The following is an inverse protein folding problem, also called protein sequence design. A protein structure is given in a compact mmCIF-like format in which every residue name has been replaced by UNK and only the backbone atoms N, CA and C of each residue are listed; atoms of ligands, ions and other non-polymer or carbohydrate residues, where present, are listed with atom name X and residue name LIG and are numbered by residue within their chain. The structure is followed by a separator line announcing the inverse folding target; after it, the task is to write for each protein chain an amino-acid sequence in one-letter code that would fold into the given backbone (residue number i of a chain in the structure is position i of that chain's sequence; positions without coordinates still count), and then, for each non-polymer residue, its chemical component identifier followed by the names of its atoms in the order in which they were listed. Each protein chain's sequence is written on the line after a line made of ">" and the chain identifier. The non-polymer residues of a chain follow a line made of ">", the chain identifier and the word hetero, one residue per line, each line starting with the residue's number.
data_IF_194083794230
#
_entry.id   IF_194083794230
#
_cell.length_a   1.000
_cell.length_b   1.000
_cell.length_c   1.000
_cell.angle_alpha   90.00
_cell.angle_beta   90.00
_cell.angle_gamma   90.00
#
_symmetry.space_group_name_H-M   'P 1'
#
loop_
_entity.id
_entity.type
_entity.pdbx_description
1 polymer ?
#
# COMPACT_ATOMS: atom_id res chain seq x y z
N UNK A 1 19.63 4.33 -2.57
CA UNK A 1 19.64 3.39 -2.23
C UNK A 1 18.12 3.07 -2.23
N UNK A 2 18.03 2.21 -3.40
CA UNK A 2 17.14 1.75 -4.13
C UNK A 2 16.09 0.42 -2.89
N UNK A 3 14.69 1.08 -2.53
CA UNK A 3 14.32 -0.15 -1.64
C UNK A 3 13.45 -0.53 -2.81
N UNK A 4 13.38 -1.81 -2.37
CA UNK A 4 12.11 -2.83 -3.13
C UNK A 4 11.25 -3.38 -2.04
N UNK A 5 9.66 -3.15 -2.58
CA UNK A 5 8.31 -3.71 -1.79
C UNK A 5 8.32 -4.91 -2.21
N UNK A 6 8.09 -5.87 -1.48
CA UNK A 6 7.97 -7.04 -1.76
C UNK A 6 6.36 -7.02 -0.99
N UNK A 7 5.45 -7.60 -2.13
CA UNK A 7 4.23 -7.89 -1.35
C UNK A 7 3.63 -9.78 -2.00
N UNK A 8 2.53 -9.88 -1.07
CA UNK A 8 1.70 -11.25 -1.93
C UNK A 8 0.54 -10.79 -2.03
N UNK A 9 -0.08 -10.89 -3.39
CA UNK A 9 -1.23 -10.42 -4.09
C UNK A 9 -1.45 -11.93 -5.18
N UNK A 10 -2.88 -12.92 -4.30
CA UNK A 10 -3.46 -13.46 -5.01
C UNK A 10 -2.37 -14.65 -5.07
N UNK A 11 -1.81 -15.12 -4.12
CA UNK A 11 -0.57 -16.28 -3.56
C UNK A 11 0.30 -16.09 -4.97
N UNK A 12 1.09 -15.43 -4.96
CA UNK A 12 1.93 -14.90 -6.05
C UNK A 12 2.82 -13.47 -5.72
N UNK A 13 4.00 -13.68 -4.89
CA UNK A 13 4.98 -13.23 -4.43
C UNK A 13 5.01 -12.25 -5.39
N UNK A 14 5.30 -10.95 -5.33
CA UNK A 14 6.37 -10.40 -6.10
C UNK A 14 7.37 -9.06 -5.58
N UNK A 15 7.93 -8.42 -6.24
CA UNK A 15 9.09 -7.72 -5.43
C UNK A 15 8.89 -6.53 -6.40
N UNK A 16 9.33 -5.42 -6.48
CA UNK A 16 9.05 -4.22 -7.48
C UNK A 16 10.12 -3.48 -6.40
N UNK A 17 10.55 -2.30 -7.42
CA UNK A 17 11.36 -1.17 -7.14
C UNK A 17 10.93 -0.31 -6.60
N UNK A 18 10.98 0.44 -5.40
CA UNK A 18 10.30 0.99 -4.67
C UNK A 18 11.49 2.81 -4.72
N UNK A 19 10.58 3.59 -4.76
CA UNK A 19 11.10 5.47 -5.14
C UNK A 19 10.77 5.99 -3.86
N UNK A 20 11.20 6.86 -3.13
CA UNK A 20 10.29 7.80 -2.10
C UNK A 20 9.72 8.52 -3.40
N UNK A 21 10.58 8.93 -4.16
CA UNK A 21 10.51 9.91 -5.48
C UNK A 21 8.70 9.77 -6.04
N UNK A 22 8.25 8.91 -6.11
CA UNK A 22 7.24 8.21 -7.24
C UNK A 22 6.04 8.09 -6.00
N UNK A 23 6.66 7.57 -5.10
CA UNK A 23 5.50 6.19 -3.54
C UNK A 23 5.88 7.08 -2.11
N UNK A 24 4.24 7.29 -1.82
CA UNK A 24 4.82 7.95 -0.08
C UNK A 24 4.58 6.58 0.69
N UNK A 25 4.66 5.73 0.17
CA UNK A 25 4.54 4.17 0.70
C UNK A 25 4.52 3.08 0.25
N UNK A 26 4.66 1.41 1.18
CA UNK A 26 4.59 0.41 0.47
C UNK A 26 3.57 -0.02 0.02
N UNK A 27 2.56 0.55 0.51
CA UNK A 27 0.96 -0.10 0.07
C UNK A 27 0.71 1.07 -1.53
N UNK A 28 1.21 2.05 -1.96
CA UNK A 28 0.94 2.84 -2.75
C UNK A 28 1.80 2.33 -3.95
N UNK A 29 2.70 1.44 -3.66
CA UNK A 29 3.87 1.22 -5.12
C UNK A 29 3.16 -0.18 -5.21
N UNK A 30 2.82 -0.64 -4.00
CA UNK A 30 1.90 -2.61 -4.34
C UNK A 30 1.16 -2.27 -5.37
N UNK A 31 -0.15 -1.35 -5.51
CA UNK A 31 -0.94 -0.86 -5.65
C UNK A 31 -0.80 -0.29 -7.17
N UNK A 32 0.51 0.30 -7.36
CA UNK A 32 0.91 0.95 -8.78
C UNK A 32 1.15 -0.28 -9.83
N UNK A 33 2.37 -1.10 -9.23
CA UNK A 33 2.18 -2.30 -9.73
C UNK A 33 1.67 -3.54 -10.49
N UNK A 34 0.55 -3.21 -9.31
CA UNK A 34 -0.45 -4.29 -9.64
C UNK A 34 -1.81 -3.37 -11.03
N UNK A 35 -1.15 -2.42 -11.35
CA UNK A 35 -2.25 -1.19 -11.81
C UNK A 35 -3.26 -0.97 -10.90
N UNK A 36 -3.53 -1.16 -9.88
CA UNK A 36 -4.44 -1.08 -9.10
C UNK A 36 -4.77 0.85 -8.95
N UNK A 37 -6.03 1.13 -9.18
CA UNK A 37 -6.14 2.64 -8.93
C UNK A 37 -6.95 2.84 -7.93
N UNK A 38 -5.41 3.50 -7.21
CA UNK A 38 -5.54 4.19 -6.06
C UNK A 38 -6.45 5.16 -5.53
N UNK A 39 -6.96 5.95 -6.11
CA UNK A 39 -8.20 7.10 -6.36
C UNK A 39 -9.04 6.46 -5.58
N UNK A 40 -9.36 5.10 -6.01
CA UNK A 40 -10.88 4.73 -5.29
C UNK A 40 -10.41 4.73 -3.58
N UNK A 41 -9.11 4.17 -2.87
CA UNK A 41 -8.59 4.24 -1.77
C UNK A 41 -8.44 5.97 -1.32
N UNK A 42 -7.83 6.69 -2.07
CA UNK A 42 -8.13 8.05 -1.58
C UNK A 42 -9.60 8.76 -1.45
N UNK A 43 -10.72 8.35 -2.26
CA UNK A 43 -11.73 8.82 -2.41
C UNK A 43 -12.57 8.31 -0.50
N UNK A 44 -11.92 7.07 -0.73
CA UNK A 44 -12.30 6.35 0.27
C UNK A 44 -11.81 6.86 1.89
N UNK A 45 -10.40 6.99 1.52
CA UNK A 45 -9.85 7.34 2.96
C UNK A 45 -10.34 8.92 3.25
N UNK A 46 -10.72 9.69 2.14
CA UNK A 46 -11.04 10.94 2.47
C UNK A 46 -12.40 11.06 3.32
N UNK A 47 -13.33 10.08 2.71
CA UNK A 47 -14.64 9.68 3.42
C UNK A 47 -14.67 9.46 4.61
N UNK A 48 -13.41 8.48 4.96
CA UNK A 48 -13.16 7.82 6.19
C UNK A 48 -12.54 9.36 7.37
N UNK A 49 -11.66 10.04 6.96
CA UNK A 49 -11.14 11.13 7.52
C UNK A 49 -12.13 11.89 7.55
N UNK A 50 -13.45 12.33 6.79
CA UNK A 50 -14.67 13.06 7.22
C UNK A 50 -15.48 11.92 8.39
N UNK A 51 -15.39 11.07 8.19
CA UNK A 51 -16.33 10.37 9.19
C UNK A 51 -15.99 9.92 10.39
N UNK A 52 -14.35 9.70 10.81
CA UNK A 52 -13.91 9.69 11.88
C UNK A 52 -12.51 10.17 11.92
N UNK A 53 -12.55 11.64 12.67
CA UNK A 53 -11.68 12.34 13.07
C UNK A 53 -10.23 11.96 13.34
N UNK A 54 -10.14 10.80 13.92
CA UNK A 54 -9.07 10.20 14.12
C UNK A 54 -8.31 9.15 13.40
N UNK A 55 -6.83 9.69 13.35
CA UNK A 55 -6.05 9.28 12.46
C UNK A 55 -5.98 7.51 12.50
N UNK A 56 -6.07 7.02 13.32
CA UNK A 56 -5.99 5.53 13.66
C UNK A 56 -7.23 4.99 13.04
N UNK A 57 -8.44 5.39 12.62
CA UNK A 57 -9.66 4.73 11.56
C UNK A 57 -9.04 4.75 10.15
N UNK A 58 -8.10 5.81 9.63
CA UNK A 58 -7.39 6.02 8.40
C UNK A 58 -6.11 4.57 8.50
N UNK A 59 -5.79 4.50 9.27
CA UNK A 59 -4.59 3.36 9.26
C UNK A 59 -5.31 2.18 9.05
N UNK A 60 -6.34 2.06 9.78
CA UNK A 60 -6.83 0.38 9.91
C UNK A 60 -7.64 0.18 8.93
N UNK A 61 -8.07 1.25 8.23
CA UNK A 61 -8.98 1.37 6.75
C UNK A 61 -8.03 0.80 5.73
N UNK A 62 -6.72 1.30 5.51
CA UNK A 62 -5.59 0.92 5.23
C UNK A 62 -5.02 -0.62 4.74
N UNK A 63 -5.14 -1.12 6.30
CA UNK A 63 -4.83 -2.36 6.34
C UNK A 63 -6.19 -3.44 5.92
N UNK A 64 -7.16 -2.93 6.02
CA UNK A 64 -8.55 -3.51 5.87
C UNK A 64 -8.65 -3.35 4.11
N UNK A 65 -8.73 -2.68 3.48
CA UNK A 65 -8.76 -2.16 2.17
C UNK A 65 -7.71 -3.30 1.28
N UNK A 66 -6.53 -3.06 1.90
CA UNK A 66 -5.56 -4.39 0.99
C UNK A 66 -5.40 -5.46 1.40
N UNK A 67 -5.96 -5.60 2.74
CA UNK A 67 -6.35 -6.98 2.83
C UNK A 67 -7.62 -7.63 2.39
N UNK A 68 -9.02 -6.97 1.88
CA UNK A 68 -9.49 -7.33 1.32
C UNK A 68 -9.54 -7.54 -0.69
N UNK A 69 -8.10 -6.21 -0.46
CA UNK A 69 -7.78 -7.08 -2.12
C UNK A 69 -7.08 -8.27 -2.13
N UNK A 70 -6.72 -8.96 -1.48
CA UNK A 70 -5.96 -9.93 -1.45
C UNK A 70 -4.21 -9.73 -0.87
N UNK A 71 -4.32 -8.33 -0.79
CA UNK A 71 -2.55 -8.48 -0.68
C UNK A 71 -2.63 -8.63 0.68
N UNK A 72 -0.88 -9.32 0.45
CA UNK A 72 -1.09 -9.81 2.46
C UNK A 72 0.45 -10.06 2.21
N UNK A 73 1.26 -9.37 3.43
CA UNK A 73 2.88 -9.52 3.61
C UNK A 73 3.39 -8.45 2.55
N UNK A 74 3.15 -7.16 3.13
CA UNK A 74 3.51 -6.24 2.13
C UNK A 74 4.88 -5.82 3.16
N UNK A 75 5.43 -5.60 2.75
CA UNK A 75 7.39 -5.47 3.38
C UNK A 75 8.41 -4.68 2.85
N UNK A 76 8.53 -3.92 3.31
CA UNK A 76 10.44 -3.41 2.70
C UNK A 76 11.07 -4.08 2.70
N UNK A 77 11.67 -4.84 1.43
CA UNK A 77 13.12 -5.52 1.23
C UNK A 77 14.12 -4.23 1.47
N UNK A 78 14.92 -4.28 2.40
CA UNK A 78 16.03 -3.21 2.10
C UNK A 78 17.32 -4.35 1.48
N UNK A 79 17.56 -4.21 0.21
CA UNK A 79 18.96 -4.43 -0.17
C UNK A 79 19.99 -3.89 0.51
N UNK A 80 20.56 -4.40 1.57
CA UNK A 80 21.62 -4.07 2.55
C UNK A 80 22.41 -4.31 1.95
N UNK A 81 23.53 -3.37 1.22
CA UNK A 81 24.47 -3.38 0.91
C UNK A 81 25.48 -2.94 2.23
#
# INVERSE_FOLDING_TARGET
>A
MARTVRYTYKSKTKEIPFSFREFHGPFEAAAAAEGIDISKFDTMLKQVEMASCDAGAVKDFRYSYFAKLGFSKVSFVKDEE
#
